data_IF_332005679665
#
_entry.id   IF_332005679665
#
_cell.length_a   1.000
_cell.length_b   1.000
_cell.length_c   1.000
_cell.angle_alpha   90.00
_cell.angle_beta   90.00
_cell.angle_gamma   90.00
#
_symmetry.space_group_name_H-M   'P 1'
#
loop_
_entity.id
_entity.type
_entity.pdbx_description
1 polymer ?
#
# COMPACT_ATOMS: atom_id res chain seq x y z
N UNK A 1 2.13 -6.73 12.99
CA UNK A 1 3.60 -6.18 14.02
C UNK A 1 3.06 -5.50 14.66
N UNK A 2 4.24 -4.93 15.73
CA UNK A 2 3.61 -4.48 17.23
C UNK A 2 4.65 -3.05 17.18
N UNK A 3 2.97 -1.60 17.57
CA UNK A 3 3.91 -0.54 17.30
C UNK A 3 3.26 0.14 18.96
N UNK A 4 4.35 0.74 19.55
CA UNK A 4 4.22 1.32 21.08
C UNK A 4 3.95 2.95 20.77
N UNK A 5 3.16 3.26 21.25
CA UNK A 5 2.32 4.39 21.32
C UNK A 5 1.87 5.02 22.85
N UNK A 6 1.54 6.21 23.07
CA UNK A 6 1.43 6.83 24.46
C UNK A 6 0.50 7.99 24.20
N UNK A 7 -0.60 7.84 25.34
CA UNK A 7 -1.64 9.12 25.00
C UNK A 7 -1.18 10.77 25.39
N UNK A 8 -2.00 10.83 24.31
CA UNK A 8 -1.23 12.51 24.82
C UNK A 8 -2.28 13.55 25.10
N UNK A 9 -2.21 14.11 25.48
CA UNK A 9 -3.39 15.22 26.74
C UNK A 9 -3.18 16.55 25.44
N UNK A 10 -2.27 16.92 25.58
CA UNK A 10 -1.64 18.16 24.67
C UNK A 10 -1.92 18.22 23.04
N UNK A 11 -3.13 19.29 22.73
CA UNK A 11 -3.89 18.73 21.23
C UNK A 11 -3.01 20.44 20.72
N UNK A 12 -2.93 20.73 19.21
CA UNK A 12 -2.95 22.00 18.64
C UNK A 12 -1.23 21.81 17.79
N UNK A 13 -1.23 22.79 17.27
CA UNK A 13 -0.02 23.01 16.19
C UNK A 13 1.04 23.25 16.78
N UNK A 14 1.13 24.30 18.33
CA UNK A 14 2.57 24.49 19.15
C UNK A 14 3.13 23.03 19.52
N UNK A 15 1.89 22.16 20.55
CA UNK A 15 2.03 21.04 21.12
C UNK A 15 3.09 20.00 20.07
N UNK A 16 2.44 19.89 18.78
CA UNK A 16 2.59 18.84 17.70
C UNK A 16 4.14 19.01 17.27
N UNK A 17 4.51 20.57 16.88
CA UNK A 17 5.49 21.55 16.47
C UNK A 17 6.92 20.49 17.46
N UNK A 18 6.36 20.48 18.83
CA UNK A 18 7.62 20.29 20.13
C UNK A 18 7.46 19.04 19.86
N UNK A 19 6.71 18.21 19.74
CA UNK A 19 6.68 16.66 19.80
C UNK A 19 7.57 16.03 18.58
N UNK A 20 7.79 16.50 17.38
CA UNK A 20 7.75 16.13 16.31
C UNK A 20 9.90 16.97 16.47
N UNK A 21 10.08 18.20 17.10
CA UNK A 21 11.23 18.10 17.30
C UNK A 21 12.05 17.58 18.52
N UNK A 22 11.19 16.73 19.12
CA UNK A 22 11.43 15.84 20.14
C UNK A 22 11.84 14.47 19.77
N UNK A 23 11.43 14.46 18.12
CA UNK A 23 12.02 13.27 17.40
C UNK A 23 10.84 11.81 17.70
N UNK A 24 9.17 12.46 18.11
CA UNK A 24 7.89 12.04 18.51
C UNK A 24 6.87 12.42 17.60
N UNK A 25 5.97 11.25 16.74
CA UNK A 25 4.83 11.87 15.61
C UNK A 25 3.63 11.44 16.64
N UNK A 26 3.39 12.76 15.75
CA UNK A 26 1.97 12.51 16.58
C UNK A 26 0.71 12.12 15.88
N UNK A 27 0.10 11.19 16.78
CA UNK A 27 -1.09 10.41 15.43
C UNK A 27 -2.82 10.28 16.10
N UNK A 28 -3.40 9.36 15.51
CA UNK A 28 -4.90 9.39 16.13
C UNK A 28 -5.17 7.86 15.98
N UNK A 29 -6.13 7.22 16.88
CA UNK A 29 -6.71 5.99 16.58
C UNK A 29 -8.15 6.54 16.53
N UNK A 30 -8.94 5.99 15.98
CA UNK A 30 -10.18 6.14 15.69
C UNK A 30 -10.89 5.25 14.88
N UNK A 31 -12.50 5.15 15.11
CA UNK A 31 -13.31 4.16 14.67
C UNK A 31 -13.69 3.22 15.64
N UNK A 32 -14.42 1.74 15.29
CA UNK A 32 -15.06 1.22 15.90
C UNK A 32 -16.01 2.17 17.05
N UNK A 33 -16.66 2.30 17.77
CA UNK A 33 -17.76 1.95 19.00
C UNK A 33 -17.02 3.01 20.35
N UNK A 34 -15.58 3.35 20.28
CA UNK A 34 -15.14 3.88 20.86
C UNK A 34 -14.69 5.54 21.28
N UNK A 35 -14.55 6.18 22.08
CA UNK A 35 -14.33 7.93 21.62
C UNK A 35 -12.57 8.05 20.60
N UNK A 36 -12.10 8.24 19.47
CA UNK A 36 -10.81 8.56 19.38
C UNK A 36 -9.64 9.11 20.30
N UNK A 37 -8.77 8.78 20.23
CA UNK A 37 -7.59 8.77 21.01
C UNK A 37 -6.59 9.19 20.29
N UNK A 38 -5.81 10.84 21.06
CA UNK A 38 -4.70 11.02 20.51
C UNK A 38 -3.70 10.26 21.35
N UNK A 39 -2.74 9.79 20.22
CA UNK A 39 -1.33 9.38 20.63
C UNK A 39 -0.35 9.84 20.28
N UNK A 40 0.54 9.25 20.34
CA UNK A 40 2.24 10.14 20.20
C UNK A 40 3.43 8.41 20.43
N UNK A 41 4.04 8.80 18.92
CA UNK A 41 4.66 7.73 18.20
C UNK A 41 6.23 7.89 18.45
N UNK A 42 7.31 6.95 18.67
CA UNK A 42 8.52 7.23 18.27
C UNK A 42 8.60 7.27 16.42
N UNK A 43 9.05 8.20 16.44
CA UNK A 43 9.16 9.04 15.06
C UNK A 43 10.11 7.42 14.22
N UNK A 44 11.35 7.36 15.06
CA UNK A 44 12.38 6.20 14.38
C UNK A 44 11.78 5.03 13.66
N UNK A 45 11.41 4.05 14.56
CA UNK A 45 10.30 3.11 14.95
C UNK A 45 9.27 3.43 13.48
N UNK A 46 8.47 4.19 13.92
CA UNK A 46 7.66 4.50 12.80
C UNK A 46 7.98 4.92 11.10
N UNK A 47 9.09 5.51 11.19
CA UNK A 47 9.47 5.90 9.73
C UNK A 47 10.00 4.94 9.16
N UNK A 48 10.86 3.90 10.04
CA UNK A 48 11.24 2.60 9.73
C UNK A 48 10.31 1.06 9.33
N UNK A 49 9.02 1.67 9.72
CA UNK A 49 7.73 0.79 9.69
C UNK A 49 7.40 1.10 8.60
N UNK A 50 7.20 2.06 8.30
CA UNK A 50 5.87 2.63 6.89
C UNK A 50 7.06 3.06 5.93
N UNK A 51 8.40 2.33 6.03
CA UNK A 51 9.37 1.61 4.89
C UNK A 51 9.53 0.37 4.23
N UNK A 52 8.14 -0.38 5.51
CA UNK A 52 7.93 -1.69 4.97
C UNK A 52 6.41 -1.67 4.27
N UNK A 53 6.41 -2.53 3.06
CA UNK A 53 5.00 -2.43 1.61
C UNK A 53 3.60 -2.96 3.03
N UNK A 54 4.43 -3.78 3.23
CA UNK A 54 3.56 -5.11 4.51
C UNK A 54 2.96 -4.22 5.34
N UNK A 55 3.42 -2.88 5.72
CA UNK A 55 2.94 -1.91 6.69
C UNK A 55 2.25 -1.65 6.77
N UNK A 56 1.13 -1.19 5.24
CA UNK A 56 0.35 -0.11 4.93
C UNK A 56 -0.80 -1.48 4.52
N UNK A 57 -0.34 -2.27 4.33
CA UNK A 57 -1.60 -3.45 4.32
C UNK A 57 -1.74 -4.78 5.07
N UNK A 58 -1.08 -4.23 6.26
CA UNK A 58 -1.21 -5.44 7.32
C UNK A 58 -1.58 -4.65 8.65
N UNK A 59 -2.64 -5.72 9.40
CA UNK A 59 -2.97 -5.58 10.93
C UNK A 59 -1.99 -5.19 12.02
N UNK A 60 -1.88 -4.04 12.55
CA UNK A 60 -1.08 -3.98 13.82
C UNK A 60 -1.84 -4.18 15.22
N UNK A 61 -0.62 -4.25 15.99
CA UNK A 61 -0.73 -4.53 17.28
C UNK A 61 -0.72 -3.03 17.45
N UNK A 62 -0.92 -2.55 18.57
CA UNK A 62 -0.72 -1.01 19.20
C UNK A 62 -1.10 -0.80 20.41
N UNK A 63 -0.22 -0.82 21.40
CA UNK A 63 -0.50 -0.45 22.49
C UNK A 63 0.11 0.57 22.92
N UNK A 64 -1.04 0.93 23.54
CA UNK A 64 -1.54 2.64 24.17
C UNK A 64 -1.58 2.04 25.66
N UNK A 65 -0.56 2.63 26.31
CA UNK A 65 -0.49 2.48 27.98
C UNK A 65 -0.79 1.20 28.54
N UNK A 66 -0.25 0.26 28.04
CA UNK A 66 -0.12 -1.19 28.36
C UNK A 66 -1.99 -1.80 27.89
N UNK A 67 -2.45 -1.50 27.23
CA UNK A 67 -3.82 -2.03 26.53
C UNK A 67 -3.12 -2.18 24.84
N UNK A 68 -3.60 -3.54 24.72
CA UNK A 68 -3.36 -3.71 23.33
C UNK A 68 -4.57 -3.32 22.14
N UNK A 69 -4.83 -2.98 21.37
CA UNK A 69 -5.72 -2.55 20.32
C UNK A 69 -5.17 -3.11 18.87
N UNK A 70 -6.20 -3.58 17.76
CA UNK A 70 -6.06 -3.95 16.90
C UNK A 70 -6.54 -2.73 15.84
N UNK A 71 -5.54 -2.29 15.13
CA UNK A 71 -5.55 -1.15 14.48
C UNK A 71 -5.00 -1.44 13.18
N UNK A 72 -5.49 -0.41 11.95
CA UNK A 72 -5.14 -0.66 10.35
C UNK A 72 -4.52 1.24 10.22
N UNK A 73 -3.02 1.05 9.61
CA UNK A 73 -2.65 2.20 8.95
C UNK A 73 -3.59 2.91 7.87
N UNK A 74 -4.41 3.68 8.10
CA UNK A 74 -5.16 4.52 6.95
C UNK A 74 -4.89 5.92 6.45
N UNK A 75 -4.18 6.82 6.83
CA UNK A 75 -3.37 7.49 6.34
C UNK A 75 -2.52 7.71 7.02
N UNK A 76 -1.35 8.94 6.41
CA UNK A 76 -0.14 9.01 6.98
C UNK A 76 0.62 10.45 6.10
N UNK A 77 1.24 11.20 6.98
CA UNK A 77 1.50 12.53 6.27
C UNK A 77 2.98 12.49 6.21
N UNK A 78 3.75 12.81 5.45
CA UNK A 78 4.99 12.76 5.14
C UNK A 78 5.90 14.16 5.02
N UNK A 79 6.76 14.76 5.36
CA UNK A 79 7.01 16.07 4.90
C UNK A 79 7.68 15.99 3.52
N UNK A 80 7.64 17.27 2.35
CA UNK A 80 8.10 16.47 1.21
C UNK A 80 9.83 16.17 0.59
N UNK A 81 10.58 17.34 1.64
CA UNK A 81 11.79 17.18 1.43
C UNK A 81 12.56 16.83 2.74
N UNK A 82 11.93 16.93 3.63
CA UNK A 82 12.60 16.18 4.86
C UNK A 82 12.22 14.26 5.90
N UNK A 83 12.92 13.89 5.86
CA UNK A 83 12.51 12.37 6.14
C UNK A 83 11.87 12.62 7.50
N UNK A 84 10.96 13.10 7.74
CA UNK A 84 9.87 13.26 9.11
C UNK A 84 8.54 12.88 8.69
N UNK A 85 7.69 12.15 9.73
CA UNK A 85 6.53 11.89 9.73
C UNK A 85 5.90 12.93 10.49
N UNK A 86 4.75 13.34 9.66
CA UNK A 86 3.86 14.80 10.08
C UNK A 86 3.23 14.18 11.20
N UNK A 87 2.26 13.29 10.64
CA UNK A 87 0.95 12.57 11.33
C UNK A 87 0.74 11.23 10.71
N UNK A 88 0.04 10.25 11.50
CA UNK A 88 -0.19 8.94 11.03
C UNK A 88 -1.29 8.59 12.26
N UNK A 89 -2.26 7.99 11.14
CA UNK A 89 -3.99 7.50 11.33
C UNK A 89 -3.61 6.06 11.51
N UNK A 90 -4.65 5.57 13.10
CA UNK A 90 -4.89 4.10 12.92
C UNK A 90 -6.61 4.35 12.96
N UNK A 91 -6.82 3.29 12.44
CA UNK A 91 -8.21 2.80 12.04
C UNK A 91 -8.06 1.47 12.92
N UNK A 92 -9.17 1.61 14.31
CA UNK A 92 -9.63 0.31 14.68
C UNK A 92 -10.28 -0.82 13.76
N UNK A 93 -9.86 -1.95 13.62
CA UNK A 93 -10.15 -2.66 13.25
C UNK A 93 -11.29 -3.71 14.21
N UNK A 94 -12.71 -4.15 13.60
CA UNK A 94 -13.88 -4.89 14.05
C UNK A 94 -13.43 -6.03 12.72
N UNK A 95 -13.00 -7.39 13.67
CA UNK A 95 -13.00 -8.27 12.91
C UNK A 95 -14.21 -9.15 12.22
N UNK A 96 -15.19 -8.68 12.60
CA UNK A 96 -16.37 -8.81 11.79
C UNK A 96 -17.25 -7.76 10.47
N UNK A 97 -16.56 -6.50 10.62
CA UNK A 97 -16.87 -5.70 9.56
C UNK A 97 -15.75 -5.83 8.27
N UNK A 98 -15.91 -5.39 7.01
CA UNK A 98 -15.49 -5.38 5.97
C UNK A 98 -14.64 -4.09 5.64
N UNK A 99 -13.59 -4.25 5.52
CA UNK A 99 -12.42 -3.33 5.62
C UNK A 99 -12.06 -3.04 3.75
N UNK A 100 -12.15 -1.72 3.76
CA UNK A 100 -11.29 -1.14 1.94
C UNK A 100 -9.66 -0.84 2.45
N UNK A 101 -8.90 -1.35 1.45
CA UNK A 101 -7.66 -1.40 2.01
C UNK A 101 -6.67 -1.48 0.45
N UNK A 102 -5.66 -0.82 0.50
CA UNK A 102 -5.34 -0.71 -1.22
C UNK A 102 -3.93 -1.59 -0.54
N UNK A 103 -3.77 -2.54 -0.99
CA UNK A 103 -3.03 -3.71 -1.38
C UNK A 103 -1.58 -3.77 -2.33
N UNK A 104 -0.32 -3.66 -2.23
CA UNK A 104 0.61 -3.20 -3.23
C UNK A 104 0.50 -4.49 -4.10
N UNK A 105 1.09 -4.40 -5.43
CA UNK A 105 0.62 -5.32 -6.21
C UNK A 105 2.38 -5.46 -6.27
N UNK A 106 2.93 -6.72 -6.21
CA UNK A 106 4.37 -7.58 -6.73
C UNK A 106 4.13 -8.21 -8.11
N UNK A 107 4.99 -7.37 -9.13
CA UNK A 107 5.04 -8.05 -10.50
C UNK A 107 6.56 -8.89 -10.32
N UNK A 108 5.82 -10.54 -10.53
CA UNK A 108 6.60 -11.39 -11.00
C UNK A 108 7.01 -11.54 -12.48
N UNK A 109 8.15 -12.47 -13.10
CA UNK A 109 7.92 -13.42 -14.07
C UNK A 109 8.65 -12.11 -14.91
N UNK A 110 8.31 -10.67 -14.80
CA UNK A 110 8.50 -9.51 -15.79
C UNK A 110 9.72 -10.35 -16.61
N UNK A 111 10.95 -10.72 -16.62
CA UNK A 111 12.03 -10.85 -17.28
C UNK A 111 11.90 -12.24 -18.25
N UNK A 112 11.03 -13.05 -17.63
CA UNK A 112 10.56 -14.08 -18.54
C UNK A 112 9.40 -14.32 -19.43
N UNK A 113 9.17 -13.03 -19.90
CA UNK A 113 7.63 -12.85 -20.10
C UNK A 113 8.14 -12.84 -21.81
N UNK A 114 7.40 -13.41 -22.93
CA UNK A 114 7.68 -13.41 -24.55
C UNK A 114 7.79 -11.64 -24.78
N UNK A 115 6.83 -11.11 -23.93
CA UNK A 115 7.18 -9.59 -24.63
C UNK A 115 8.34 -8.55 -24.32
N UNK A 116 8.84 -9.24 -23.00
CA UNK A 116 10.23 -8.46 -22.77
C UNK A 116 11.62 -9.37 -23.46
N UNK A 117 11.12 -10.82 -23.64
CA UNK A 117 12.09 -11.54 -24.68
C UNK A 117 12.59 -11.28 -26.15
N UNK A 118 11.19 -11.19 -26.52
CA UNK A 118 10.92 -12.03 -28.28
C UNK A 118 10.91 -10.31 -28.69
N UNK A 119 10.12 -9.40 -27.92
CA UNK A 119 9.44 -7.96 -28.63
C UNK A 119 10.37 -6.94 -28.19
N UNK A 120 11.27 -7.16 -27.31
CA UNK A 120 11.52 -5.80 -25.96
C UNK A 120 11.12 -5.25 -25.78
N UNK A 121 10.03 -5.23 -25.59
CA UNK A 121 9.04 -4.56 -24.80
C UNK A 121 8.99 -4.44 -23.59
N UNK A 122 8.85 -2.73 -23.53
CA UNK A 122 8.98 -2.52 -22.10
C UNK A 122 7.62 -2.70 -21.30
N UNK A 123 7.63 -3.30 -20.37
CA UNK A 123 6.42 -3.05 -19.36
C UNK A 123 6.04 -1.79 -18.32
N UNK A 124 5.05 -1.35 -18.77
CA UNK A 124 4.40 -0.12 -18.14
C UNK A 124 3.75 -0.72 -16.82
N UNK A 125 3.91 -0.28 -15.51
CA UNK A 125 3.33 -0.45 -14.14
C UNK A 125 2.22 0.48 -14.43
N UNK A 126 0.94 0.29 -14.54
CA UNK A 126 -0.36 1.43 -14.83
C UNK A 126 -0.97 1.58 -12.91
N UNK A 127 -0.94 0.65 -12.55
CA UNK A 127 -1.59 0.47 -11.37
C UNK A 127 -0.53 -0.39 -10.36
N UNK A 128 -0.37 0.35 -9.12
CA UNK A 128 1.47 -0.18 -8.19
C UNK A 128 -0.10 -0.87 -7.08
N UNK A 129 -0.95 -0.29 -6.89
CA UNK A 129 -1.74 -0.87 -5.64
C UNK A 129 -3.18 -1.26 -6.03
N UNK A 130 -3.85 -2.00 -5.61
CA UNK A 130 -5.25 -2.62 -5.84
C UNK A 130 -6.22 -2.07 -4.51
N UNK A 131 -7.14 -1.38 -4.57
CA UNK A 131 -8.13 -1.53 -3.87
C UNK A 131 -8.76 -2.72 -3.42
N UNK A 132 -8.90 -3.37 -2.16
CA UNK A 132 -9.50 -4.46 -1.93
C UNK A 132 -10.73 -4.11 -0.98
N UNK A 133 -11.78 -4.76 -0.98
CA UNK A 133 -12.30 -5.29 0.41
C UNK A 133 -12.21 -6.28 0.50
N UNK A 134 -11.99 -6.71 1.78
CA UNK A 134 -11.73 -7.95 2.59
C UNK A 134 -12.29 -7.92 4.31
N UNK A 135 -12.20 -9.45 4.84
CA UNK A 135 -12.27 -9.37 6.15
C UNK A 135 -11.01 -9.12 6.40
N UNK A 136 -10.95 -8.57 7.85
CA UNK A 136 -9.31 -8.33 8.34
C UNK A 136 -8.44 -9.91 8.50
N UNK A 137 -9.15 -10.95 8.75
CA UNK A 137 -8.87 -12.09 8.71
C UNK A 137 -7.96 -12.75 7.21
N UNK A 138 -8.29 -12.10 6.03
CA UNK A 138 -8.30 -12.66 5.10
C UNK A 138 -7.30 -11.47 3.83
N UNK A 139 -6.49 -10.57 4.80
CA UNK A 139 -5.91 -9.32 4.57
C UNK A 139 -4.33 -10.00 4.11
N UNK A 140 -4.24 -9.97 2.97
CA UNK A 140 -3.26 -9.91 1.57
C UNK A 140 -2.19 -9.16 2.62
N UNK A 141 -0.58 -9.62 2.84
CA UNK A 141 0.46 -8.46 2.49
C UNK A 141 0.65 -7.69 1.35
N UNK A 142 0.85 -8.63 -0.31
CA UNK A 142 1.16 -8.23 -1.45
C UNK A 142 0.07 -9.26 -2.22
N UNK A 143 -0.37 -8.45 -3.27
CA UNK A 143 -0.96 -9.85 -4.76
C UNK A 143 -0.19 -9.60 -5.30
N UNK A 144 0.44 -11.10 -6.02
CA UNK A 144 1.35 -11.14 -7.06
C UNK A 144 0.55 -11.26 -8.21
N UNK A 145 1.47 -10.45 -9.01
CA UNK A 145 0.50 -10.41 -10.95
C UNK A 145 1.91 -11.48 -11.53
N UNK A 146 1.44 -12.24 -12.49
CA UNK A 146 2.45 -13.29 -13.13
C UNK A 146 2.55 -12.80 -14.14
N UNK A 147 3.52 -12.03 -14.92
CA UNK A 147 3.97 -11.61 -15.80
C UNK A 147 4.27 -12.93 -17.08
N UNK A 148 4.25 -14.12 -16.66
CA UNK A 148 4.87 -14.66 -17.60
C UNK A 148 4.83 -15.18 -18.80
N UNK A 149 3.13 -15.14 -19.05
CA UNK A 149 2.34 -15.45 -20.45
C UNK A 149 2.21 -14.00 -21.29
N UNK A 150 2.92 -12.40 -20.72
CA UNK A 150 2.51 -11.11 -21.17
C UNK A 150 3.08 -11.52 -22.45
N UNK A 151 1.85 -11.20 -23.28
CA UNK A 151 2.82 -10.75 -25.07
C UNK A 151 2.67 -8.90 -25.56
N UNK A 152 3.74 -9.34 -26.48
CA UNK A 152 3.84 -7.59 -26.95
C UNK A 152 2.71 -6.80 -27.39
N UNK A 153 2.05 -5.54 -26.72
CA UNK A 153 1.10 -5.09 -26.92
C UNK A 153 -0.22 -5.54 -26.03
N UNK A 154 0.34 -6.49 -25.23
CA UNK A 154 -0.74 -7.04 -24.18
C UNK A 154 -1.25 -6.19 -22.93
N UNK A 155 -2.64 -6.21 -22.43
CA UNK A 155 -2.81 -5.37 -21.10
C UNK A 155 -3.12 -6.91 -20.41
N UNK A 156 -2.81 -6.46 -18.54
CA UNK A 156 -3.38 -7.45 -17.55
C UNK A 156 -4.76 -6.52 -16.92
N UNK A 157 -5.54 -7.11 -16.96
CA UNK A 157 -6.86 -6.63 -16.43
C UNK A 157 -6.73 -7.00 -14.53
N UNK A 158 -7.39 -6.27 -14.05
CA UNK A 158 -7.83 -7.04 -12.74
C UNK A 158 -8.73 -7.92 -12.41
N UNK A 159 -9.59 -8.16 -13.78
CA UNK A 159 -10.40 -9.60 -13.49
C UNK A 159 -9.81 -11.12 -13.70
N UNK A 160 -7.97 -10.28 -14.57
CA UNK A 160 -7.43 -12.18 -14.60
C UNK A 160 -6.79 -11.80 -13.60
N UNK A 161 -6.54 -11.15 -12.77
CA UNK A 161 -5.51 -11.35 -11.62
C UNK A 161 -6.34 -12.73 -10.68
N UNK A 162 -5.10 -13.17 -10.01
CA UNK A 162 -5.50 -14.50 -8.91
C UNK A 162 -5.57 -13.77 -7.45
N UNK A 163 -6.44 -13.47 -7.57
CA UNK A 163 -7.06 -12.58 -5.79
C UNK A 163 -7.07 -13.79 -5.18
N UNK A 164 -6.31 -14.14 -3.86
CA UNK A 164 -6.61 -14.97 -2.52
C UNK A 164 -7.98 -14.67 -2.63
N UNK A 165 -8.12 -16.32 -1.46
CA UNK A 165 -9.76 -16.60 -1.19
C UNK A 165 -10.17 -15.20 0.20
N UNK A 166 -11.26 -14.77 -0.38
CA UNK A 166 -12.33 -13.91 0.22
C UNK A 166 -12.17 -12.32 0.30
N UNK A 167 -11.13 -11.97 -0.99
CA UNK A 167 -11.18 -10.50 -1.79
C UNK A 167 -11.19 -10.49 -2.60
N UNK A 168 -12.03 -9.17 -2.53
CA UNK A 168 -12.99 -8.65 -3.31
C UNK A 168 -12.52 -7.62 -4.06
N UNK A 169 -11.68 -7.49 -5.27
CA UNK A 169 -11.22 -6.28 -6.14
C UNK A 169 -12.40 -5.39 -6.11
N UNK A 170 -12.61 -3.88 -5.43
CA UNK A 170 -13.03 -2.95 -5.79
C UNK A 170 -12.75 -2.06 -6.69
N UNK A 171 -13.63 -2.47 -7.83
CA UNK A 171 -12.78 -1.15 -9.15
C UNK A 171 -14.31 -0.37 -9.32
N UNK A 172 -13.69 0.83 -9.45
CA UNK A 172 -14.84 2.03 -9.97
C UNK A 172 -14.73 2.20 -11.41
N UNK A 173 -15.90 1.42 -12.29
CA UNK A 173 -16.32 2.04 -13.38
C UNK A 173 -15.67 1.19 -14.26
N UNK A 174 -15.13 -0.10 -14.08
CA UNK A 174 -14.97 -1.33 -15.29
C UNK A 174 -13.73 -1.67 -15.28
N UNK A 175 -12.93 -2.72 -15.77
CA UNK A 175 -11.77 -3.70 -15.61
C UNK A 175 -10.49 -2.45 -15.82
N UNK A 176 -10.18 -1.65 -14.70
CA UNK A 176 -8.93 -1.57 -14.17
C UNK A 176 -7.70 -2.23 -14.82
N UNK A 177 -6.60 -1.53 -16.13
CA UNK A 177 -5.55 -2.11 -16.58
C UNK A 177 -4.47 -2.15 -15.16
N UNK A 178 -3.86 -3.07 -15.24
CA UNK A 178 -2.80 -2.82 -14.29
C UNK A 178 -1.57 -3.10 -14.52
N UNK A 179 -1.30 -3.77 -16.02
CA UNK A 179 0.25 -3.72 -16.31
C UNK A 179 -0.10 -3.43 -17.87
N UNK A 180 0.95 -2.89 -18.87
CA UNK A 180 0.73 -3.18 -20.18
C UNK A 180 2.42 -3.10 -20.57
N UNK A 181 2.25 -4.18 -21.94
CA UNK A 181 3.69 -4.23 -22.50
C UNK A 181 3.54 -3.20 -23.88
N UNK A 182 4.01 -2.45 -23.42
CA UNK A 182 4.41 -1.39 -24.99
C UNK A 182 5.59 -1.76 -25.57
N UNK A 183 5.62 -2.10 -26.72
CA UNK A 183 7.08 -1.85 -27.97
C UNK A 183 7.24 -0.37 -28.18
N UNK A 184 8.86 0.25 -27.80
CA UNK A 184 9.45 1.22 -28.13
C UNK A 184 9.26 1.52 -29.91
N UNK A 185 8.58 2.54 -29.83
CA UNK A 185 9.47 2.47 -31.61
C UNK A 185 10.05 2.23 -32.20
N UNK A 186 11.06 2.39 -31.21
CA UNK A 186 12.83 1.76 -32.22
C UNK A 186 13.07 0.36 -32.57
N UNK A 187 12.08 -0.53 -32.00
CA UNK A 187 12.19 -1.78 -33.02
C UNK A 187 11.65 -1.55 -34.02
N UNK A 188 10.19 -1.00 -34.55
CA UNK A 188 9.82 -1.33 -35.57
C UNK A 188 10.65 -0.29 -36.85
N UNK A 189 11.57 0.44 -36.45
CA UNK A 189 12.31 0.56 -37.33
C UNK A 189 13.67 -0.21 -38.12
N UNK A 190 14.06 -1.11 -37.23
CA UNK A 190 15.05 -2.12 -37.93
C UNK A 190 14.51 -3.55 -38.99
N UNK A 191 13.02 -3.95 -38.92
CA UNK A 191 12.41 -4.83 -39.88
C UNK A 191 12.05 -4.07 -41.02
N UNK A 192 12.20 -2.74 -41.62
CA UNK A 192 11.90 -2.24 -42.87
C UNK A 192 12.75 -1.65 -43.60
N UNK A 193 13.64 -2.19 -43.33
CA UNK A 193 15.04 -1.46 -44.12
C UNK A 193 15.39 -2.79 -45.03
N UNK A 194 14.94 -4.06 -44.56
CA UNK A 194 15.17 -5.52 -45.10
C UNK A 194 14.31 -5.94 -46.28
N UNK A 195 13.85 -5.05 -46.73
CA UNK A 195 12.92 -5.83 -47.94
C UNK A 195 13.35 -4.84 -49.24
#
# INVERSE_FOLDING_TARGET
MKVIAFARKEQGTGASRRLRNAGQTPGIIYGGTEAPVSITLDHNALYHALKKEAFHSSILDLEVDGKSEKVLLRDFQVHAYKQLVLHADFQRVDPNQKIHVKVPLHFVNADVSPAVKLSSAVISHVAVELDVSCLPADLPEFVEVDLSKLEAGQSIHVSQLALPKGVTAVVHGGDATVAIAVVPAGATSAEAEAK
#
